data_IF_895131994994
#
_entry.id   IF_895131994994
#
_cell.length_a   1.000
_cell.length_b   1.000
_cell.length_c   1.000
_cell.angle_alpha   90.00
_cell.angle_beta   90.00
_cell.angle_gamma   90.00
#
_symmetry.space_group_name_H-M   'P 1'
#
loop_
_entity.id
_entity.type
_entity.pdbx_description
1 polymer ?
#
# COMPACT_ATOMS: atom_id res chain seq x y z
N UNK A 1 -9.47 -14.47 13.36
CA UNK A 1 -8.01 -13.33 14.19
C UNK A 1 -7.79 -12.41 13.69
N UNK A 2 -7.68 -12.40 12.31
CA UNK A 2 -7.54 -11.55 11.30
C UNK A 2 -8.54 -10.57 11.44
N UNK A 3 -9.73 -11.32 11.26
CA UNK A 3 -11.12 -10.38 11.26
C UNK A 3 -11.20 -9.35 12.14
N UNK A 4 -10.75 -8.96 13.65
CA UNK A 4 -10.81 -8.54 14.54
C UNK A 4 -9.53 -7.24 14.28
N UNK A 5 -8.89 -7.52 13.70
CA UNK A 5 -7.62 -6.51 13.35
C UNK A 5 -7.85 -5.38 12.56
N UNK A 6 -8.90 -5.56 11.65
CA UNK A 6 -8.95 -4.88 10.91
C UNK A 6 -10.19 -4.31 10.92
N UNK A 7 -10.58 -3.60 11.98
CA UNK A 7 -11.84 -3.24 13.08
C UNK A 7 -11.80 -2.42 13.68
N UNK A 8 -11.29 -0.98 13.00
CA UNK A 8 -10.58 0.21 13.36
C UNK A 8 -11.67 1.36 13.83
N UNK A 9 -10.82 1.85 14.88
CA UNK A 9 -12.15 2.77 15.23
C UNK A 9 -12.38 4.28 14.23
N UNK A 10 -11.18 4.35 13.63
CA UNK A 10 -11.45 4.76 12.49
C UNK A 10 -12.53 4.99 11.93
N UNK A 11 -12.80 3.98 11.22
CA UNK A 11 -13.92 3.51 10.08
C UNK A 11 -15.40 4.09 10.67
N UNK A 12 -15.87 3.54 12.51
CA UNK A 12 -16.38 3.59 12.47
C UNK A 12 -16.89 4.95 13.21
N UNK A 13 -16.05 5.96 13.47
CA UNK A 13 -16.49 6.99 13.82
C UNK A 13 -16.06 7.89 12.28
N UNK A 14 -15.55 7.69 11.43
CA UNK A 14 -16.05 8.29 10.55
C UNK A 14 -17.60 7.46 9.19
N UNK A 15 -18.13 6.79 9.84
CA UNK A 15 -19.02 6.63 9.17
C UNK A 15 -19.12 5.27 7.99
N UNK A 16 -18.00 4.73 8.07
CA UNK A 16 -17.60 3.44 7.07
C UNK A 16 -18.34 2.28 7.42
N UNK A 17 -19.10 1.45 6.46
CA UNK A 17 -19.50 0.41 6.94
C UNK A 17 -18.57 -0.50 6.99
N UNK A 18 -18.70 -1.81 7.38
CA UNK A 18 -18.01 -2.97 6.51
C UNK A 18 -19.10 -3.75 5.61
N UNK A 19 -18.67 -4.31 4.56
CA UNK A 19 -19.39 -5.05 3.53
C UNK A 19 -18.73 -5.79 3.27
N UNK A 20 -19.27 -7.16 2.56
CA UNK A 20 -18.53 -8.13 2.34
C UNK A 20 -18.99 -8.25 0.59
N UNK A 21 -17.99 -8.56 -0.10
CA UNK A 21 -18.25 -8.09 -2.03
C UNK A 21 -18.94 -9.54 -2.29
N UNK A 22 -19.93 -9.03 -2.99
CA UNK A 22 -20.38 -10.45 -3.59
C UNK A 22 -19.95 -11.17 -4.86
N UNK A 23 -18.82 -10.46 -5.32
CA UNK A 23 -18.57 -11.31 -6.43
C UNK A 23 -17.35 -12.05 -5.88
N UNK A 24 -16.17 -11.17 -5.16
CA UNK A 24 -14.40 -12.02 -4.86
C UNK A 24 -14.82 -12.03 -3.15
N UNK A 25 -16.23 -12.20 -2.79
CA UNK A 25 -16.31 -12.63 -1.10
C UNK A 25 -15.21 -11.93 -0.07
N UNK A 26 -14.58 -11.12 -0.68
CA UNK A 26 -13.37 -10.47 0.32
C UNK A 26 -14.39 -9.14 0.86
N UNK A 27 -14.08 -8.76 2.69
CA UNK A 27 -14.61 -8.23 2.93
C UNK A 27 -13.73 -6.39 2.73
N UNK A 28 -14.69 -5.40 2.72
CA UNK A 28 -14.20 -4.26 2.78
C UNK A 28 -14.69 -2.92 3.11
N UNK A 29 -14.73 -1.82 3.18
CA UNK A 29 -14.90 -0.76 4.08
C UNK A 29 -15.34 0.41 2.87
N UNK A 30 -16.57 1.06 3.04
CA UNK A 30 -16.82 1.81 1.97
C UNK A 30 -18.03 2.62 3.34
N UNK A 31 -18.42 4.43 2.94
CA UNK A 31 -19.18 5.14 2.68
C UNK A 31 -20.49 5.00 2.70
N UNK A 32 -20.38 4.33 1.56
CA UNK A 32 -21.57 3.73 0.23
C UNK A 32 -22.64 2.90 0.95
N UNK A 33 -23.83 2.91 1.59
CA UNK A 33 -24.44 2.18 1.62
C UNK A 33 -24.92 1.04 0.83
N UNK A 34 -25.16 1.39 -0.37
CA UNK A 34 -25.56 0.88 -1.23
C UNK A 34 -25.22 0.23 -2.12
N UNK A 35 -23.52 0.55 -1.85
CA UNK A 35 -22.36 -0.55 -2.47
C UNK A 35 -22.40 -2.28 -2.67
N UNK A 36 -22.37 -2.94 -3.46
CA UNK A 36 -22.46 -4.56 -3.14
C UNK A 36 -21.33 -5.19 -3.11
N UNK A 37 -20.18 -4.23 -3.97
CA UNK A 37 -19.19 -4.74 -4.60
C UNK A 37 -17.76 -3.88 -3.91
N UNK A 38 -16.25 -4.36 -4.07
CA UNK A 38 -15.45 -4.12 -3.15
C UNK A 38 -14.52 -2.77 -4.00
N UNK A 39 -15.38 -2.31 -5.18
CA UNK A 39 -14.62 -1.50 -6.40
C UNK A 39 -13.08 -1.82 -6.87
N UNK A 40 -12.84 -2.96 -6.51
CA UNK A 40 -11.48 -3.44 -7.30
C UNK A 40 -11.51 -4.41 -8.64
N UNK A 41 -10.65 -4.41 -9.92
CA UNK A 41 -10.95 -5.03 -10.65
C UNK A 41 -10.61 -6.66 -10.27
N UNK A 42 -11.04 -7.61 -10.61
CA UNK A 42 -12.04 -7.30 -11.96
C UNK A 42 -13.36 -7.77 -11.50
N UNK A 43 -13.99 -7.16 -9.86
CA UNK A 43 -14.94 -7.11 -9.49
C UNK A 43 -15.92 -5.88 -10.34
N UNK A 44 -15.27 -5.27 -10.28
CA UNK A 44 -15.87 -3.99 -11.20
C UNK A 44 -14.91 -3.47 -12.39
N UNK A 45 -15.03 -2.78 -13.97
CA UNK A 45 -14.22 -2.44 -14.64
C UNK A 45 -13.79 -1.04 -14.06
N UNK A 46 -12.53 -0.71 -14.61
CA UNK A 46 -11.89 0.91 -14.33
C UNK A 46 -13.35 2.05 -15.02
N UNK A 47 -13.21 2.67 -13.56
CA UNK A 47 -14.29 3.85 -14.16
C UNK A 47 -14.06 5.22 -14.51
N UNK A 48 -12.48 5.17 -14.25
CA UNK A 48 -11.38 6.56 -14.22
C UNK A 48 -11.35 6.88 -15.65
N UNK A 49 -11.54 5.72 -16.32
CA UNK A 49 -10.91 5.92 -18.20
C UNK A 49 -11.60 6.87 -18.76
N UNK A 50 -11.07 8.26 -19.57
CA UNK A 50 -11.76 8.68 -20.07
C UNK A 50 -12.85 10.05 -18.84
N UNK A 51 -12.77 9.58 -17.43
CA UNK A 51 -13.31 10.15 -16.59
C UNK A 51 -12.78 10.28 -15.29
N UNK A 52 -11.42 11.39 -14.97
CA UNK A 52 -10.92 11.08 -13.79
C UNK A 52 -11.32 12.23 -13.03
N UNK A 53 -11.54 11.75 -11.36
CA UNK A 53 -12.40 12.12 -10.45
C UNK A 53 -11.55 12.85 -9.61
N UNK A 54 -10.03 13.30 -9.79
CA UNK A 54 -9.37 14.04 -8.99
C UNK A 54 -9.35 15.92 -9.69
N UNK A 55 -8.50 16.30 -8.46
CA UNK A 55 -8.32 17.73 -8.53
C UNK A 55 -8.06 18.56 -9.99
N UNK A 56 -6.95 17.78 -10.83
CA UNK A 56 -5.80 18.01 -11.88
C UNK A 56 -5.46 16.35 -11.94
N UNK A 57 -4.81 16.54 -13.54
CA UNK A 57 -3.73 15.80 -13.84
C UNK A 57 -2.76 15.67 -13.27
N UNK A 58 -1.60 14.79 -12.79
CA UNK A 58 -0.38 15.00 -13.27
C UNK A 58 0.37 13.96 -13.63
N UNK A 59 1.50 14.87 -13.69
CA UNK A 59 2.88 13.82 -14.50
C UNK A 59 3.73 13.00 -12.94
N UNK A 60 4.63 11.87 -13.10
CA UNK A 60 5.23 11.42 -12.55
C UNK A 60 6.26 12.23 -11.57
N UNK A 61 7.13 13.61 -12.00
CA UNK A 61 7.45 14.39 -11.09
C UNK A 61 6.73 15.00 -9.63
N UNK A 62 5.42 15.62 -10.45
CA UNK A 62 4.56 16.35 -9.78
C UNK A 62 3.86 15.48 -9.09
N UNK A 63 3.58 14.16 -8.83
CA UNK A 63 2.79 13.44 -8.28
C UNK A 63 3.96 12.33 -7.41
N UNK A 64 5.30 12.56 -7.17
CA UNK A 64 6.42 11.90 -6.63
C UNK A 64 6.17 13.00 -5.42
N UNK A 65 6.37 14.42 -6.09
CA UNK A 65 7.02 15.78 -5.17
C UNK A 65 5.65 15.61 -4.22
N UNK A 66 4.15 15.81 -4.68
CA UNK A 66 3.03 16.29 -3.63
C UNK A 66 2.73 15.05 -2.79
N UNK A 67 3.32 13.91 -3.23
CA UNK A 67 3.33 12.63 -1.92
C UNK A 67 4.38 12.75 -0.96
N UNK A 68 5.64 12.81 -1.48
CA UNK A 68 7.05 12.86 -0.72
C UNK A 68 7.01 14.46 0.45
N UNK A 69 6.07 15.09 -0.14
CA UNK A 69 6.07 16.57 0.71
C UNK A 69 4.81 16.85 1.39
N UNK A 70 3.72 15.82 1.47
CA UNK A 70 2.76 15.62 2.37
C UNK A 70 3.03 14.91 3.29
N UNK A 71 3.79 14.35 3.47
CA UNK A 71 4.65 13.26 4.07
C UNK A 71 5.61 13.83 5.12
N UNK A 72 6.29 14.95 3.98
CA UNK A 72 7.44 15.72 5.01
C UNK A 72 6.88 16.81 5.92
N UNK A 73 5.94 17.41 5.72
CA UNK A 73 4.41 17.92 6.05
C UNK A 73 3.87 17.81 7.43
N UNK A 74 3.94 16.14 7.40
CA UNK A 74 3.23 15.25 8.44
C UNK A 74 4.44 14.58 9.23
N UNK A 75 5.41 15.19 9.60
CA UNK A 75 6.58 14.78 10.42
C UNK A 75 7.36 13.51 9.45
N UNK A 76 7.34 12.85 8.69
CA UNK A 76 7.67 11.90 7.74
C UNK A 76 9.30 12.30 7.24
N UNK A 77 10.36 11.91 7.72
CA UNK A 77 11.88 12.19 7.00
C UNK A 77 11.90 11.59 6.04
N UNK A 78 12.05 12.40 5.15
CA UNK A 78 12.31 12.24 3.24
C UNK A 78 14.03 11.33 3.40
N UNK A 79 13.22 10.33 2.35
CA UNK A 79 14.81 9.27 2.29
C UNK A 79 15.20 9.77 0.43
N UNK A 80 16.24 9.20 0.63
CA UNK A 80 16.48 8.91 -1.17
C UNK A 80 16.57 7.70 -1.34
N UNK A 81 16.00 7.33 -2.77
CA UNK A 81 15.71 6.37 -3.11
C UNK A 81 16.90 5.02 -2.62
N UNK A 82 17.01 4.02 -2.66
CA UNK A 82 18.31 2.85 -2.65
C UNK A 82 18.08 2.33 -4.44
N UNK A 83 19.26 1.21 -4.61
CA UNK A 83 19.70 0.91 -5.94
C UNK A 83 18.23 -0.31 -6.01
N UNK A 84 17.91 -0.61 -7.27
CA UNK A 84 17.47 -2.03 -7.43
C UNK A 84 17.61 -3.05 -7.46
N UNK A 85 19.48 -2.95 -7.24
CA UNK A 85 19.66 -4.26 -6.83
C UNK A 85 19.99 -4.18 -5.35
N UNK A 86 19.41 -5.26 -4.56
CA UNK A 86 19.57 -5.85 -2.95
C UNK A 86 20.88 -6.14 -2.84
N UNK A 87 21.66 -4.94 -2.89
CA UNK A 87 23.17 -5.47 -2.36
C UNK A 87 22.96 -5.50 -0.68
N UNK A 88 22.07 -5.01 0.21
CA UNK A 88 22.45 -5.18 0.96
C UNK A 88 21.63 -6.50 1.88
N UNK A 89 21.20 -7.47 1.39
CA UNK A 89 20.61 -8.58 1.67
C UNK A 89 21.02 -9.69 0.42
N UNK A 90 21.04 -11.06 0.42
CA UNK A 90 21.44 -12.23 -0.26
C UNK A 90 20.39 -13.24 -0.23
N UNK A 91 18.78 -12.80 -0.02
CA UNK A 91 17.85 -14.04 -0.22
C UNK A 91 17.24 -13.58 -1.48
N UNK A 92 17.21 -11.91 -1.95
CA UNK A 92 16.59 -11.61 -3.36
C UNK A 92 17.80 -10.91 -3.92
N UNK A 93 17.52 -10.49 -5.56
CA UNK A 93 18.03 -9.79 -6.07
C UNK A 93 17.62 -8.53 -6.06
N UNK A 94 16.66 -8.47 -6.27
CA UNK A 94 15.73 -7.11 -6.92
C UNK A 94 15.07 -6.45 -5.64
N UNK A 95 15.07 -5.26 -5.61
CA UNK A 95 14.23 -4.45 -4.92
C UNK A 95 12.65 -4.63 -5.21
N UNK A 96 12.10 -5.69 -4.67
CA UNK A 96 10.25 -5.92 -5.05
C UNK A 96 9.67 -5.28 -4.14
N UNK A 97 9.76 -4.35 -3.22
CA UNK A 97 8.70 -3.49 -2.65
C UNK A 97 9.58 -2.20 -1.69
N UNK A 98 9.05 -1.40 -1.31
CA UNK A 98 9.85 -0.28 -0.51
C UNK A 98 10.33 -0.87 0.65
N UNK A 99 9.50 -2.16 1.60
CA UNK A 99 10.26 -2.44 2.86
C UNK A 99 11.42 -3.24 2.75
N UNK A 100 11.52 -3.97 1.39
CA UNK A 100 12.62 -4.76 1.38
C UNK A 100 14.16 -3.97 1.47
N UNK A 101 13.97 -2.94 1.17
CA UNK A 101 15.37 -1.52 1.52
C UNK A 101 15.66 -1.80 3.13
N UNK A 102 14.55 -1.84 4.52
CA UNK A 102 14.82 -2.62 5.85
C UNK A 102 15.27 -3.99 5.77
N UNK A 103 14.77 -4.77 5.27
CA UNK A 103 14.51 -6.59 5.55
C UNK A 103 16.43 -6.76 5.08
N UNK A 104 16.48 -7.47 6.01
CA UNK A 104 15.92 -8.37 7.24
C UNK A 104 16.74 -7.33 8.50
N UNK A 105 17.38 -6.45 8.99
CA UNK A 105 18.40 -6.12 9.16
C UNK A 105 17.21 -5.31 10.25
N UNK A 106 16.55 -3.82 9.74
CA UNK A 106 15.99 -3.15 10.98
C UNK A 106 14.63 -4.16 11.21
N UNK A 107 13.71 -4.73 10.01
CA UNK A 107 12.97 -5.62 10.49
C UNK A 107 12.65 -6.38 12.03
N UNK A 108 14.35 -6.79 11.54
CA UNK A 108 14.70 -7.49 12.86
C UNK A 108 15.16 -7.14 14.07
N UNK A 109 15.46 -5.64 14.25
CA UNK A 109 15.96 -4.70 15.14
C UNK A 109 17.62 -4.68 15.38
N UNK A 110 18.45 -5.70 14.64
CA UNK A 110 19.33 -5.78 14.42
C UNK A 110 20.21 -4.41 13.59
N UNK A 111 19.20 -3.62 13.10
CA UNK A 111 19.80 -1.79 13.06
C UNK A 111 18.54 -1.02 12.98
N UNK A 112 19.29 0.27 13.45
CA UNK A 112 17.96 1.05 13.61
C UNK A 112 17.91 1.97 11.73
N UNK A 113 15.99 2.36 11.75
CA UNK A 113 15.99 2.89 10.72
C UNK A 113 16.52 3.68 10.58
N UNK A 114 16.99 4.24 9.54
CA UNK A 114 17.44 5.57 8.92
C UNK A 114 16.64 7.12 9.12
N UNK A 115 15.34 6.92 9.34
CA UNK A 115 14.95 7.45 10.01
C UNK A 115 13.29 6.93 10.54
N UNK A 116 12.48 7.39 11.73
CA UNK A 116 11.21 6.69 12.03
C UNK A 116 10.28 7.85 12.35
N UNK A 117 8.83 8.59 11.34
CA UNK A 117 8.70 7.64 10.59
C UNK A 117 9.71 8.02 9.19
N UNK A 118 9.78 7.61 8.00
CA UNK A 118 10.68 8.32 6.53
C UNK A 118 9.10 7.98 6.11
N UNK A 119 8.87 8.62 4.70
CA UNK A 119 8.81 8.60 3.46
C UNK A 119 9.67 8.77 2.41
N UNK A 120 9.67 7.72 1.36
CA UNK A 120 10.28 7.40 0.23
C UNK A 120 9.82 6.85 -1.12
N UNK A 121 10.35 7.46 -2.09
CA UNK A 121 9.68 6.91 -3.45
C UNK A 121 10.64 5.78 -3.92
N UNK A 122 10.19 4.54 -4.08
CA UNK A 122 11.28 3.12 -4.21
C UNK A 122 11.08 2.86 -5.62
N UNK A 123 12.17 2.84 -6.69
CA UNK A 123 11.79 2.08 -7.81
C UNK A 123 12.18 0.12 -7.37
N UNK A 124 10.93 0.16 -7.84
CA UNK A 124 11.15 -1.49 -7.77
C UNK A 124 10.79 -2.60 -8.96
N UNK A 125 11.46 -3.29 -8.67
CA UNK A 125 11.58 -4.66 -10.16
C UNK A 125 10.69 -5.70 -9.26
N UNK A 126 9.88 -6.04 -10.43
CA UNK A 126 8.60 -7.05 -10.43
C UNK A 126 8.76 -8.35 -11.38
N UNK A 127 9.02 -9.40 -11.78
CA UNK A 127 9.47 -9.93 -12.75
C UNK A 127 8.23 -11.17 -12.70
N UNK A 128 7.49 -11.67 -11.63
CA UNK A 128 6.09 -12.34 -11.27
C UNK A 128 5.26 -12.21 -12.36
N UNK A 129 5.09 -10.69 -12.76
CA UNK A 129 4.27 -10.14 -13.18
C UNK A 129 4.38 -10.02 -14.76
N UNK A 130 5.75 -10.39 -15.36
CA UNK A 130 5.82 -9.94 -16.46
C UNK A 130 4.78 -10.65 -17.67
N UNK A 131 3.97 -11.57 -17.69
CA UNK A 131 2.98 -12.71 -18.75
C UNK A 131 1.78 -11.19 -18.65
N UNK A 132 1.82 -10.50 -17.90
CA UNK A 132 0.57 -9.67 -17.73
C UNK A 132 0.90 -8.45 -18.11
N UNK A 133 2.11 -7.95 -18.61
CA UNK A 133 2.60 -6.48 -18.91
C UNK A 133 2.46 -6.47 -20.10
N UNK A 134 1.79 -5.38 -20.85
CA UNK A 134 1.46 -5.49 -22.15
C UNK A 134 0.01 -5.43 -22.58
N UNK A 135 -0.72 -6.77 -21.87
CA UNK A 135 -2.21 -7.46 -21.88
C UNK A 135 -2.88 -6.93 -20.78
N UNK A 136 -2.86 -6.67 -19.90
CA UNK A 136 -3.46 -5.99 -18.72
C UNK A 136 -3.68 -4.57 -18.69
N UNK A 137 -3.23 -3.55 -19.37
CA UNK A 137 -2.96 -2.05 -19.54
C UNK A 137 -2.26 -1.50 -17.99
N UNK A 138 -1.99 -2.48 -16.89
CA UNK A 138 -2.19 -1.51 -15.99
C UNK A 138 -0.46 -2.58 -15.05
N UNK A 139 0.20 -3.36 -15.16
CA UNK A 139 0.93 -4.06 -15.02
C UNK A 139 2.64 -3.20 -15.59
N UNK A 140 3.42 -3.02 -14.87
CA UNK A 140 4.74 -3.04 -14.78
C UNK A 140 5.91 -4.06 -14.42
N UNK A 141 6.97 -3.87 -15.11
CA UNK A 141 8.07 -4.79 -14.42
C UNK A 141 8.60 -3.63 -13.65
N UNK A 142 8.93 -2.49 -13.71
CA UNK A 142 10.04 -1.34 -13.22
C UNK A 142 9.04 -0.04 -13.05
N UNK A 143 8.65 -0.39 -12.00
CA UNK A 143 7.77 1.13 -11.30
C UNK A 143 8.20 1.85 -9.78
N UNK A 144 7.69 3.10 -9.67
CA UNK A 144 7.88 3.08 -8.26
C UNK A 144 7.36 2.99 -6.91
N UNK A 145 7.51 2.62 -6.30
CA UNK A 145 6.52 1.98 -5.14
C UNK A 145 6.93 3.49 -3.82
N UNK A 146 6.02 4.42 -3.90
CA UNK A 146 6.06 5.60 -2.99
C UNK A 146 5.84 4.93 -1.36
N UNK A 147 6.16 5.37 -0.05
CA UNK A 147 6.10 4.70 0.96
C UNK A 147 6.06 5.38 1.90
N UNK A 148 5.26 5.67 3.03
CA UNK A 148 5.57 5.23 4.05
C UNK A 148 5.79 4.70 5.36
N UNK A 149 6.74 4.64 6.10
CA UNK A 149 7.22 3.52 7.24
C UNK A 149 7.34 3.52 8.50
N UNK A 150 6.91 3.03 9.38
CA UNK A 150 7.27 3.61 10.71
C UNK A 150 7.24 2.35 11.44
N UNK A 151 8.59 2.21 11.90
CA UNK A 151 8.66 1.41 13.27
C UNK A 151 8.74 1.11 14.87
N UNK A 152 7.89 0.52 15.29
CA UNK A 152 7.68 0.17 16.28
C UNK A 152 7.64 -0.41 17.15
N UNK A 153 8.74 -0.19 18.24
CA UNK A 153 9.20 -1.07 19.24
C UNK A 153 8.53 -0.31 20.92
N UNK A 154 9.07 -1.46 21.75
CA UNK A 154 8.00 -1.23 22.69
C UNK A 154 8.39 0.05 23.60
N UNK A 155 9.75 0.47 22.75
CA UNK A 155 10.31 1.70 23.59
C UNK A 155 10.01 2.45 23.11
N UNK A 156 9.89 2.79 21.57
CA UNK A 156 9.77 3.76 20.63
C UNK A 156 8.31 3.60 19.82
N UNK A 157 7.09 4.19 20.09
CA UNK A 157 5.88 4.06 19.42
C UNK A 157 6.00 5.40 18.55
N UNK A 158 5.67 5.05 17.53
CA UNK A 158 5.56 5.97 16.80
C UNK A 158 3.85 6.19 15.66
N UNK A 159 3.20 5.47 15.38
CA UNK A 159 1.66 5.38 15.15
C UNK A 159 1.49 3.81 14.33
N UNK A 160 0.07 3.89 14.55
CA UNK A 160 0.14 2.40 13.76
C UNK A 160 -1.28 2.29 12.86
N UNK A 161 -2.26 1.10 12.70
CA UNK A 161 -3.40 0.97 12.07
C UNK A 161 -4.19 2.50 11.75
N UNK A 162 -5.13 3.13 12.78
CA UNK A 162 -5.19 3.98 13.29
C UNK A 162 -5.08 5.39 12.06
N UNK A 163 -3.60 5.63 12.35
CA UNK A 163 -3.07 6.99 11.75
C UNK A 163 -2.83 6.66 9.92
N UNK A 164 -2.44 5.36 10.09
CA UNK A 164 -1.92 4.92 8.49
C UNK A 164 -3.18 4.97 7.48
N UNK A 165 -4.28 4.72 8.25
CA UNK A 165 -5.62 4.75 7.32
C UNK A 165 -6.53 6.21 6.98
N UNK A 166 -5.76 7.14 8.16
CA UNK A 166 -6.12 8.47 8.16
C UNK A 166 -5.03 9.18 7.28
N UNK A 167 -4.19 8.78 7.05
CA UNK A 167 -3.08 9.54 6.33
C UNK A 167 -3.32 8.59 4.46
N UNK A 168 -3.30 7.80 4.56
CA UNK A 168 -3.85 7.73 3.11
C UNK A 168 -5.29 8.35 2.83
N UNK A 169 -6.13 8.11 3.40
CA UNK A 169 -7.38 8.97 3.38
C UNK A 169 -7.01 10.77 2.73
N UNK A 170 -6.49 10.95 3.92
CA UNK A 170 -6.17 12.76 3.54
C UNK A 170 -5.15 12.93 2.34
N UNK A 171 -4.57 11.90 1.95
CA UNK A 171 -3.52 11.53 0.81
C UNK A 171 -4.66 12.16 -0.25
N UNK A 172 -5.44 11.17 -0.37
CA UNK A 172 -6.00 10.94 -1.50
C UNK A 172 -7.45 11.73 -2.11
N UNK A 173 -7.94 12.45 -0.33
CA UNK A 173 -8.80 13.54 -0.28
C UNK A 173 -8.32 14.83 -0.77
N UNK A 174 -7.34 14.93 -0.10
CA UNK A 174 -7.13 16.67 0.42
C UNK A 174 -5.61 17.07 -0.71
N UNK A 175 -4.95 15.99 -0.87
CA UNK A 175 -4.31 16.51 -2.23
C UNK A 175 -4.72 15.86 -3.88
N UNK A 176 -4.84 14.83 -3.41
CA UNK A 176 -5.68 14.62 -5.17
C UNK A 176 -7.38 15.21 -5.28
N UNK A 177 -8.05 15.12 -4.12
CA UNK A 177 -8.71 15.97 -4.47
C UNK A 177 -10.44 14.59 -4.63
N UNK A 178 -10.41 12.86 -4.45
CA UNK A 178 -11.01 12.46 -4.54
C UNK A 178 -11.96 12.35 -3.49
N UNK A 179 -13.81 12.73 -3.70
CA UNK A 179 -14.68 12.15 -2.88
C UNK A 179 -14.20 11.61 -1.91
N UNK A 180 -14.42 11.37 -0.37
CA UNK A 180 -14.32 10.42 0.47
C UNK A 180 -14.93 9.36 0.04
N UNK A 181 -15.91 9.62 -0.52
CA UNK A 181 -17.29 8.29 -0.49
C UNK A 181 -17.06 7.36 -1.77
N UNK A 182 -15.88 7.82 -2.12
CA UNK A 182 -15.10 6.72 -3.73
C UNK A 182 -13.97 6.21 -3.43
N UNK A 183 -13.54 6.10 -1.71
CA UNK A 183 -12.55 5.79 -1.37
C UNK A 183 -13.14 3.93 -0.65
N UNK A 184 -12.38 3.43 -0.87
CA UNK A 184 -12.92 1.95 -0.88
C UNK A 184 -11.51 1.32 0.26
N UNK A 185 -11.49 0.68 1.35
CA UNK A 185 -10.80 -0.10 1.84
C UNK A 185 -11.08 -1.52 1.90
N UNK A 186 -10.24 -2.64 0.80
CA UNK A 186 -10.54 -3.72 0.81
C UNK A 186 -9.66 -4.30 2.03
N UNK A 187 -10.71 -5.39 2.37
CA UNK A 187 -9.37 -6.70 3.28
C UNK A 187 -8.37 -7.45 2.70
N UNK A 188 -7.30 -7.32 2.26
CA UNK A 188 -6.38 -8.18 1.56
C UNK A 188 -5.12 -8.94 2.73
N UNK A 189 -4.88 -9.15 3.43
CA UNK A 189 -3.19 -9.73 4.31
C UNK A 189 -3.28 -10.20 3.15
N UNK A 190 -1.41 -9.50 3.53
CA UNK A 190 -0.13 -9.48 3.13
C UNK A 190 0.88 -10.84 3.67
N UNK A 191 1.47 -11.18 2.59
CA UNK A 191 2.48 -11.95 3.02
C UNK A 191 3.82 -12.01 1.76
N UNK A 192 4.95 -12.40 2.61
CA UNK A 192 6.27 -12.22 1.53
C UNK A 192 7.17 -11.77 1.93
N UNK A 193 8.52 -12.29 1.36
CA UNK A 193 10.05 -11.62 2.06
C UNK A 193 10.08 -11.94 3.13
N UNK A 194 9.79 -13.12 4.21
CA UNK A 194 9.84 -13.37 5.20
C UNK A 194 8.99 -12.98 6.56
N UNK A 195 8.22 -11.70 5.73
CA UNK A 195 6.76 -11.03 6.67
C UNK A 195 5.87 -11.16 6.32
N UNK A 196 4.57 -10.96 7.19
CA UNK A 196 3.06 -10.91 7.18
C UNK A 196 2.35 -10.20 7.63
N UNK A 197 1.34 -9.70 7.11
CA UNK A 197 0.19 -8.64 8.30
C UNK A 197 -0.94 -8.52 7.79
N UNK A 198 -2.18 -8.10 8.52
CA UNK A 198 -3.07 -7.77 8.26
C UNK A 198 -3.15 -6.74 7.57
N UNK A 199 -3.65 -6.30 6.26
CA UNK A 199 -3.94 -5.50 5.20
C UNK A 199 -5.01 -4.84 4.66
N UNK A 200 -4.92 -3.46 4.40
CA UNK A 200 -6.14 -2.45 3.29
C UNK A 200 -5.09 -2.67 2.21
N UNK A 201 -6.26 -2.88 0.96
CA UNK A 201 -6.02 -2.39 -0.33
C UNK A 201 -6.68 -1.09 -0.14
N UNK A 202 -6.39 0.19 -0.57
CA UNK A 202 -6.96 1.38 -0.83
C UNK A 202 -7.40 1.20 -2.58
N UNK A 203 -8.92 1.17 -2.43
CA UNK A 203 -9.53 0.78 -3.67
C UNK A 203 -10.12 2.51 -4.43
N UNK A 204 -10.40 2.77 -5.39
CA UNK A 204 -10.89 3.84 -6.20
C UNK A 204 -11.29 3.56 -7.83
N UNK A 205 -12.71 3.53 -7.79
CA UNK A 205 -13.29 3.11 -9.37
C UNK A 205 -12.21 2.39 -10.07
N UNK A 206 -12.35 1.04 -9.72
CA UNK A 206 -11.66 0.03 -10.01
C UNK A 206 -10.00 -0.22 -9.79
N UNK A 207 -9.55 0.58 -9.69
CA UNK A 207 -8.19 0.54 -9.20
C UNK A 207 -7.38 0.52 -8.07
N UNK A 208 -6.47 -0.71 -7.82
CA UNK A 208 -6.02 -0.49 -6.47
C UNK A 208 -4.91 0.81 -6.45
N UNK A 209 -4.87 1.63 -5.78
CA UNK A 209 -4.06 2.86 -5.35
C UNK A 209 -3.09 2.67 -4.50
N UNK A 210 -2.94 1.91 -3.62
CA UNK A 210 -1.94 1.96 -2.34
C UNK A 210 -2.46 0.39 -1.84
N UNK A 211 -1.45 0.24 -0.87
CA UNK A 211 -1.85 -1.15 -0.02
C UNK A 211 -1.29 -0.57 1.47
N UNK A 212 -1.68 -1.01 2.73
CA UNK A 212 -1.37 -0.76 3.98
C UNK A 212 -1.39 -1.72 4.98
N UNK A 213 -0.04 -2.51 5.20
CA UNK A 213 0.58 -3.66 5.62
C UNK A 213 0.61 -3.41 6.94
N UNK A 214 -0.17 -3.91 7.83
CA UNK A 214 0.45 -4.12 9.63
C UNK A 214 1.61 -5.44 9.93
N UNK A 215 2.64 -5.17 9.32
CA UNK A 215 3.54 -6.09 9.61
C UNK A 215 3.56 -6.51 11.14
N UNK A 216 3.80 -7.89 11.17
CA UNK A 216 3.82 -7.92 13.11
C UNK A 216 4.03 -9.73 12.95
N UNK A 217 4.23 -10.24 11.82
CA UNK A 217 4.35 -11.44 11.88
C UNK A 217 5.99 -11.80 10.91
N UNK A 218 6.53 -12.41 11.47
CA UNK A 218 7.67 -13.33 10.49
C UNK A 218 8.05 -14.75 10.23
N UNK A 219 8.37 -15.43 9.41
CA UNK A 219 7.88 -16.92 9.22
C UNK A 219 9.27 -17.07 9.81
N UNK A 220 8.69 -18.42 10.82
CA UNK A 220 9.14 -19.16 11.60
C UNK A 220 8.45 -20.89 11.64
N UNK A 221 9.45 -21.66 11.05
CA UNK A 221 9.25 -22.94 11.34
C UNK A 221 8.45 -23.53 12.28
N UNK A 222 8.75 -23.32 13.83
CA UNK A 222 8.19 -23.49 14.82
C UNK A 222 6.87 -22.47 15.41
N UNK A 223 6.55 -21.78 14.37
CA UNK A 223 5.51 -20.85 14.29
C UNK A 223 4.23 -20.96 14.69
N UNK A 224 3.37 -20.75 15.63
CA UNK A 224 2.06 -20.82 15.81
C UNK A 224 1.01 -20.76 14.91
N UNK A 225 1.60 -19.96 14.12
CA UNK A 225 0.78 -18.92 13.48
C UNK A 225 0.71 -19.57 11.80
N UNK A 226 -0.20 -20.28 10.94
CA UNK A 226 -0.04 -20.82 9.64
C UNK A 226 -1.15 -19.99 8.48
N UNK A 227 -0.26 -19.29 7.78
CA UNK A 227 -1.14 -18.52 6.65
C UNK A 227 -0.30 -19.57 5.12
N UNK A 228 -1.59 -20.02 4.38
CA UNK A 228 -1.11 -20.37 2.70
C UNK A 228 0.38 -21.47 2.88
N UNK A 229 -0.16 -22.27 4.25
CA UNK A 229 1.22 -23.43 3.88
C UNK A 229 2.39 -22.94 5.02
N UNK A 230 2.78 -21.71 5.01
CA UNK A 230 3.85 -21.00 5.66
C UNK A 230 3.65 -20.33 7.47
N UNK A 231 4.58 -21.02 7.97
CA UNK A 231 4.29 -20.88 9.70
C UNK A 231 4.87 -19.85 9.95
N UNK A 232 4.33 -18.44 11.31
CA UNK A 232 4.89 -17.39 11.15
C UNK A 232 4.84 -17.25 12.79
N UNK A 233 5.33 -16.27 13.36
CA UNK A 233 5.88 -15.68 14.93
C UNK A 233 5.46 -14.43 14.84
N UNK A 234 5.08 -14.24 15.93
CA UNK A 234 4.93 -12.28 16.11
C UNK A 234 6.62 -11.87 16.07
N UNK A 235 6.27 -10.65 15.67
CA UNK A 235 7.54 -10.27 15.59
C UNK A 235 7.56 -8.98 16.93
N UNK A 236 8.77 -8.84 17.59
CA UNK A 236 8.86 -7.74 18.35
C UNK A 236 9.11 -6.10 18.25
N UNK A 237 8.97 -6.19 16.93
CA UNK A 237 8.39 -4.92 15.85
C UNK A 237 7.21 -4.99 15.28
N UNK A 238 6.52 -3.97 15.27
CA UNK A 238 5.46 -3.84 14.92
C UNK A 238 5.67 -2.77 13.84
N UNK A 239 5.50 -2.74 12.34
CA UNK A 239 6.20 -2.09 10.88
C UNK A 239 4.88 -1.52 10.26
N UNK A 240 4.72 -0.20 9.90
CA UNK A 240 3.87 0.07 9.22
C UNK A 240 4.15 0.00 7.92
N UNK A 241 4.17 -0.90 6.89
CA UNK A 241 4.43 -1.06 5.86
C UNK A 241 3.44 -1.00 4.35
N UNK A 242 3.42 0.23 3.94
CA UNK A 242 2.71 1.26 2.78
C UNK A 242 3.32 0.79 1.45
N UNK A 243 2.65 1.15 0.53
CA UNK A 243 2.69 0.85 -1.21
C UNK A 243 1.62 1.98 -1.53
N UNK A 244 2.34 2.86 -2.50
CA UNK A 244 1.70 3.29 -3.26
C UNK A 244 2.06 3.21 -4.50
N UNK A 245 1.82 2.72 -5.78
CA UNK A 245 2.04 3.06 -7.38
C UNK A 245 2.37 4.32 -7.60
N UNK A 246 3.28 4.71 -7.91
CA UNK A 246 3.05 6.49 -8.25
C UNK A 246 2.66 6.45 -9.81
N UNK A 247 2.95 5.26 -10.64
CA UNK A 247 2.64 5.06 -11.92
C UNK A 247 0.72 4.61 -12.19
N UNK A 248 0.50 4.19 -11.45
CA UNK A 248 -1.44 3.60 -11.15
C UNK A 248 -1.61 5.13 -10.55
N UNK A 249 -1.06 5.85 -9.52
CA UNK A 249 -1.80 7.26 -9.29
C UNK A 249 -1.68 7.91 -10.35
N UNK A 250 -0.88 8.49 -10.66
CA UNK A 250 -0.60 8.98 -12.27
C UNK A 250 -1.83 9.16 -13.28
N UNK A 251 -1.76 7.40 -13.66
CA UNK A 251 -2.41 6.93 -14.79
C UNK A 251 -4.22 7.44 -14.30
N UNK A 252 -4.03 6.81 -12.86
CA UNK A 252 -5.90 7.49 -12.19
C UNK A 252 -6.06 8.68 -12.51
N UNK A 253 -5.14 9.53 -12.24
CA UNK A 253 -5.21 11.23 -12.48
C UNK A 253 -5.57 11.76 -13.71
N UNK A 254 -5.32 11.27 -14.90
CA UNK A 254 -4.87 11.27 -16.17
C UNK A 254 -6.20 10.63 -17.06
N UNK A 255 -6.59 9.68 -16.56
CA UNK A 255 -7.85 8.59 -17.13
C UNK A 255 -7.26 7.78 -18.27
N UNK A 256 -6.31 8.02 -19.10
CA UNK A 256 -5.82 7.56 -20.46
C UNK A 256 -5.83 5.93 -20.30
N UNK A 257 -6.06 5.57 -21.91
CA UNK A 257 -6.23 4.02 -22.11
C UNK A 257 -5.76 3.22 -20.78
N UNK A 258 -4.48 3.43 -20.79
CA UNK A 258 -3.34 2.45 -20.64
C UNK A 258 -2.50 2.86 -19.23
N UNK A 259 -1.58 2.42 -18.61
CA UNK A 259 -0.67 2.97 -17.89
C UNK A 259 0.45 3.30 -18.78
N UNK A 260 0.46 3.04 -19.75
CA UNK A 260 1.45 3.31 -20.31
C UNK A 260 1.57 4.34 -21.12
N UNK A 261 0.54 4.73 -21.60
CA UNK A 261 -0.15 6.02 -22.45
C UNK A 261 0.18 7.07 -21.49
N UNK A 262 -0.08 7.27 -20.04
CA UNK A 262 -0.08 7.91 -18.70
C UNK A 262 1.25 8.42 -18.49
N UNK A 263 2.17 7.25 -18.91
CA UNK A 263 3.74 8.08 -18.21
C UNK A 263 4.66 8.07 -19.42
N UNK A 264 4.32 7.66 -20.67
CA UNK A 264 5.90 7.39 -21.26
C UNK A 264 4.80 8.08 -22.64
#
# INVERSE_FOLDING_TARGET
MLDKELSLEFFKRNGYVRKRCKKCGKYFWTLKEDLEVCMDSPCVEYQFIGNPITRRKYNLREMREEFLSFFERNGHKRLKRYPVVARWRDDIYFTIASIADFQPHVTSGEADPPANPLVISQPCIRFTDIDAVGKSGRHLTNFEMMAHHAFNTKDNYVYWKEETVEYALKFFTEVLGIPKEEIVFKENPWFGGGNAGAAFEVVCKGLELATLVFMNLKEDPNGEIEIEGTRYSYMDINIVDTGYGLERIVWFTRGDPTIYDAIY
#
